data_IF_676337166383
#
_entry.id   IF_676337166383
#
_cell.length_a   1.000
_cell.length_b   1.000
_cell.length_c   1.000
_cell.angle_alpha   90.00
_cell.angle_beta   90.00
_cell.angle_gamma   90.00
#
_symmetry.space_group_name_H-M   'P 1'
#
loop_
_entity.id
_entity.type
_entity.pdbx_description
1 polymer ?
#
# COMPACT_ATOMS: atom_id res chain seq x y z
N UNK A 1 20.66 1.76 53.55
CA UNK A 1 19.93 2.44 52.36
C UNK A 1 19.98 2.89 51.67
N UNK A 2 21.41 2.98 50.85
CA UNK A 2 22.10 3.19 49.19
C UNK A 2 22.18 2.19 48.51
N UNK A 3 22.36 0.98 49.15
CA UNK A 3 22.19 -0.71 47.65
C UNK A 3 20.77 -0.58 47.55
N UNK A 4 19.44 -0.12 48.76
CA UNK A 4 17.96 -0.89 48.15
C UNK A 4 17.48 0.45 46.97
N UNK A 5 18.05 1.64 46.99
CA UNK A 5 18.22 3.04 45.93
C UNK A 5 18.43 2.55 44.56
N UNK A 6 19.90 1.82 44.69
CA UNK A 6 20.47 1.59 43.37
C UNK A 6 19.47 0.42 42.98
N UNK A 7 18.73 -0.69 44.42
CA UNK A 7 17.64 -2.05 43.54
C UNK A 7 16.45 -1.19 42.45
N UNK A 8 15.90 0.00 43.51
CA UNK A 8 14.74 0.41 42.91
C UNK A 8 15.33 0.92 41.51
N UNK A 9 16.22 1.77 41.46
CA UNK A 9 17.10 2.51 39.94
C UNK A 9 16.80 1.72 39.21
N UNK A 10 17.87 0.94 38.93
CA UNK A 10 17.88 -0.59 38.35
C UNK A 10 16.44 -1.18 37.99
N UNK A 11 15.38 -1.36 38.83
CA UNK A 11 14.00 -1.64 38.34
C UNK A 11 13.37 -0.80 37.59
N UNK A 12 13.66 0.64 37.72
CA UNK A 12 12.51 1.35 37.05
C UNK A 12 14.10 2.02 35.37
N UNK A 13 14.64 1.41 35.72
CA UNK A 13 16.05 1.60 33.89
C UNK A 13 15.54 0.37 33.26
N UNK A 14 14.80 -0.77 33.66
CA UNK A 14 13.97 -1.63 32.90
C UNK A 14 12.87 -1.72 32.67
N UNK A 15 11.43 -0.74 33.31
CA UNK A 15 10.91 -0.44 33.15
C UNK A 15 10.39 0.43 31.81
N UNK A 16 11.85 1.43 31.76
CA UNK A 16 11.78 2.83 31.07
C UNK A 16 12.59 1.66 29.19
N UNK A 17 13.59 1.17 29.55
CA UNK A 17 14.06 0.23 28.28
C UNK A 17 12.79 -0.70 27.84
N UNK A 18 11.84 -1.57 28.44
CA UNK A 18 11.06 -1.98 28.12
C UNK A 18 9.71 -1.69 27.50
N UNK A 19 9.64 -0.18 28.02
CA UNK A 19 8.37 0.42 27.05
C UNK A 19 8.96 0.82 25.68
N UNK A 20 10.43 1.48 25.84
CA UNK A 20 11.06 1.97 24.79
C UNK A 20 11.06 1.20 23.61
N UNK A 21 11.52 -0.66 23.67
CA UNK A 21 11.42 -1.03 22.94
C UNK A 21 10.03 -1.22 22.08
N UNK A 22 8.97 -1.61 23.10
CA UNK A 22 7.10 -1.85 22.62
C UNK A 22 7.05 -0.49 21.86
N UNK A 23 7.44 0.62 21.78
CA UNK A 23 7.28 1.77 21.15
C UNK A 23 8.17 2.09 19.85
N UNK A 24 9.04 0.92 19.68
CA UNK A 24 9.83 0.80 18.52
C UNK A 24 9.06 -0.04 17.33
N UNK A 25 8.43 -1.32 18.24
CA UNK A 25 7.95 -2.46 17.91
C UNK A 25 6.81 -2.66 17.64
N UNK A 26 6.26 -1.43 17.69
CA UNK A 26 4.70 -0.67 16.78
C UNK A 26 4.72 -1.27 15.64
N UNK A 27 4.51 -2.63 15.22
CA UNK A 27 4.12 -2.91 13.98
C UNK A 27 3.25 -1.72 12.71
N UNK A 28 3.75 -1.36 11.82
CA UNK A 28 2.77 -0.59 11.31
C UNK A 28 1.38 -0.49 11.28
N UNK A 29 0.78 0.43 12.18
CA UNK A 29 -0.56 -0.09 12.60
C UNK A 29 -1.22 -0.07 10.81
N UNK A 30 -0.47 0.55 9.32
CA UNK A 30 -0.69 0.65 8.61
C UNK A 30 -0.35 -0.59 7.56
N UNK A 31 0.09 -1.66 7.80
CA UNK A 31 0.82 -2.39 7.11
C UNK A 31 -0.56 -3.02 6.03
N UNK A 32 -1.55 -3.01 6.46
CA UNK A 32 -2.97 -3.21 5.44
C UNK A 32 -3.66 -2.39 4.86
N UNK A 33 -2.97 -0.93 5.23
CA UNK A 33 -3.81 0.22 4.88
C UNK A 33 -2.52 0.87 4.06
N UNK A 34 -3.02 0.84 2.45
CA UNK A 34 -2.07 0.55 1.25
C UNK A 34 -1.56 2.28 1.02
N UNK A 35 -0.78 2.24 0.26
CA UNK A 35 -0.72 3.95 0.09
C UNK A 35 -1.74 4.35 -0.54
N UNK A 36 -2.55 4.95 0.08
CA UNK A 36 -3.86 5.73 0.06
C UNK A 36 -3.45 7.04 -0.98
N UNK A 37 -3.52 6.66 -1.96
CA UNK A 37 -3.05 8.08 -3.22
C UNK A 37 -4.44 8.78 -3.28
N UNK A 38 -4.23 9.74 -2.92
CA UNK A 38 -5.64 10.42 -3.04
C UNK A 38 -6.07 10.78 -4.54
N UNK A 39 -5.17 10.04 -5.13
CA UNK A 39 -5.50 9.86 -6.74
C UNK A 39 -4.46 8.68 -7.34
N UNK A 40 -4.60 8.08 -8.73
CA UNK A 40 -3.99 7.06 -8.95
C UNK A 40 -3.39 8.04 -10.39
N UNK A 41 -4.39 8.65 -10.77
CA UNK A 41 -3.74 9.53 -12.32
C UNK A 41 -2.78 9.09 -12.22
N UNK A 42 -2.34 9.27 -13.99
CA UNK A 42 -0.77 9.07 -14.97
C UNK A 42 -0.11 7.87 -14.19
N UNK A 43 -0.51 6.90 -13.16
CA UNK A 43 0.11 5.98 -13.04
C UNK A 43 -0.82 4.48 -13.73
N UNK A 44 0.01 3.31 -13.40
CA UNK A 44 -0.08 1.99 -13.97
C UNK A 44 -0.67 0.91 -13.10
N UNK A 45 -1.69 0.91 -13.03
CA UNK A 45 -2.48 -0.57 -12.35
C UNK A 45 -1.85 -1.55 -13.10
N UNK A 46 -1.10 -2.55 -12.00
CA UNK A 46 -0.65 -3.84 -12.75
C UNK A 46 -1.15 -4.88 -12.07
N UNK A 47 -1.87 -6.02 -12.51
CA UNK A 47 -2.87 -6.87 -12.19
C UNK A 47 -1.79 -8.09 -11.32
N UNK A 48 -2.02 -8.10 -10.03
CA UNK A 48 -0.94 -9.14 -9.37
C UNK A 48 -1.79 -10.56 -9.82
N UNK A 49 -0.84 -11.32 -9.43
CA UNK A 49 -1.39 -12.78 -9.53
C UNK A 49 -2.46 -13.36 -8.88
N UNK A 50 -2.84 -12.39 -7.49
CA UNK A 50 -4.07 -12.74 -6.96
C UNK A 50 -5.36 -12.17 -7.64
N UNK A 51 -5.37 -11.39 -8.73
CA UNK A 51 -6.58 -11.03 -9.60
C UNK A 51 -6.76 -12.49 -10.94
N UNK A 52 -7.92 -12.67 -10.05
CA UNK A 52 -8.49 -14.55 -10.94
C UNK A 52 -9.08 -13.71 -11.97
N UNK A 53 -9.85 -12.81 -12.24
CA UNK A 53 -11.12 -12.31 -12.82
C UNK A 53 -10.55 -12.04 -14.51
N UNK A 54 -10.85 -13.02 -15.19
CA UNK A 54 -10.11 -13.14 -16.45
C UNK A 54 -10.15 -11.58 -17.55
N UNK A 55 -11.25 -11.30 -16.87
CA UNK A 55 -11.39 -9.37 -17.75
C UNK A 55 -9.90 -8.78 -17.51
N UNK A 56 -9.17 -8.88 -16.55
CA UNK A 56 -7.98 -8.14 -15.95
C UNK A 56 -7.06 -8.84 -15.12
N UNK A 57 -6.40 -10.11 -15.35
CA UNK A 57 -5.60 -10.81 -14.85
C UNK A 57 -4.91 -10.64 -15.94
N UNK A 58 -3.52 -10.54 -15.51
CA UNK A 58 -2.10 -9.89 -15.87
C UNK A 58 -2.49 -8.54 -17.34
N UNK A 59 -3.16 -8.09 -16.47
CA UNK A 59 -3.44 -6.20 -17.56
C UNK A 59 -2.40 -5.71 -17.13
N UNK A 60 -2.49 -4.46 -17.61
CA UNK A 60 -1.74 -3.36 -17.38
C UNK A 60 -2.61 -1.66 -17.88
N UNK A 61 -3.40 -1.27 -16.69
CA UNK A 61 -4.10 -0.17 -17.40
C UNK A 61 -3.29 1.09 -16.97
N UNK A 62 -3.62 1.95 -17.72
CA UNK A 62 -3.09 3.27 -17.51
C UNK A 62 -4.53 4.16 -16.94
N UNK A 63 -4.35 4.62 -15.96
CA UNK A 63 -4.74 5.44 -14.93
C UNK A 63 -5.22 7.08 -16.01
N UNK A 64 -6.11 7.70 -16.15
CA UNK A 64 -6.59 9.02 -16.64
C UNK A 64 -7.28 9.64 -15.71
N UNK A 65 -8.36 9.16 -14.86
CA UNK A 65 -8.47 10.04 -14.14
C UNK A 65 -8.88 9.00 -12.73
N UNK A 66 -9.14 9.52 -11.36
CA UNK A 66 -8.76 9.15 -10.08
C UNK A 66 -9.16 9.74 -9.37
N UNK A 67 -10.68 9.86 -8.52
CA UNK A 67 -10.97 11.17 -7.32
C UNK A 67 -12.10 10.32 -6.44
N UNK A 68 -12.65 10.93 -5.85
CA UNK A 68 -13.61 10.46 -4.80
C UNK A 68 -15.01 10.23 -5.93
N UNK A 69 -15.23 10.59 -6.62
CA UNK A 69 -16.51 10.05 -7.78
C UNK A 69 -16.35 8.94 -8.15
N UNK A 70 -14.96 8.43 -8.77
CA UNK A 70 -14.69 7.11 -9.25
C UNK A 70 -13.20 7.20 -10.05
N UNK A 71 -13.12 6.12 -10.87
CA UNK A 71 -11.92 6.44 -11.87
C UNK A 71 -12.68 5.92 -13.00
N UNK A 72 -11.36 5.87 -14.09
CA UNK A 72 -10.97 5.11 -15.46
C UNK A 72 -10.35 5.13 -16.18
N UNK A 73 -9.84 4.30 -16.76
CA UNK A 73 -8.88 4.03 -17.49
C UNK A 73 -8.70 3.30 -18.59
N UNK A 74 -7.49 2.41 -19.37
CA UNK A 74 -7.60 2.18 -20.62
C UNK A 74 -6.19 0.44 -20.70
N UNK A 75 -6.96 -0.33 -20.29
CA UNK A 75 -6.43 -1.48 -20.70
C UNK A 75 -4.97 -1.30 -21.90
N UNK A 76 -3.92 -1.41 -21.92
CA UNK A 76 -2.62 -0.97 -23.01
C UNK A 76 -2.60 -2.09 -23.19
N UNK A 77 -2.30 -3.62 -22.60
CA UNK A 77 -1.59 -4.68 -22.97
C UNK A 77 -2.74 -5.98 -23.61
N UNK A 78 -3.80 -5.67 -23.79
CA UNK A 78 -4.72 -6.55 -24.10
C UNK A 78 -5.66 -6.70 -25.03
N UNK A 79 -5.06 -6.94 -26.80
CA UNK A 79 -5.37 -6.66 -27.63
C UNK A 79 -6.51 -7.31 -28.32
N UNK A 80 -7.89 -6.88 -28.34
CA UNK A 80 -9.15 -6.86 -29.28
C UNK A 80 -8.87 -7.56 -30.58
N UNK A 81 -8.35 -6.94 -31.11
CA UNK A 81 -8.18 -7.28 -32.93
C UNK A 81 -6.81 -6.42 -33.01
N UNK A 82 -7.60 -6.51 -34.80
CA UNK A 82 -6.37 -5.08 -35.88
C UNK A 82 -7.74 -4.50 -36.57
N UNK A 83 -7.50 -3.85 -36.51
CA UNK A 83 -8.44 -2.84 -37.49
C UNK A 83 -7.73 -1.14 -38.03
N UNK A 84 -7.76 -0.72 -38.97
CA UNK A 84 -7.00 1.02 -39.20
C UNK A 84 -7.93 1.54 -37.67
N UNK A 85 -7.47 2.65 -37.79
CA UNK A 85 -7.86 3.64 -36.89
C UNK A 85 -8.89 4.73 -37.22
N UNK A 86 -9.30 4.33 -38.76
CA UNK A 86 -10.15 5.23 -39.03
C UNK A 86 -11.17 4.79 -38.66
N UNK A 87 -11.47 3.48 -39.10
CA UNK A 87 -12.87 2.69 -38.89
C UNK A 87 -13.53 2.81 -37.42
N UNK A 88 -12.70 3.41 -36.34
CA UNK A 88 -13.24 3.35 -35.12
C UNK A 88 -13.25 4.90 -35.00
N UNK A 89 -14.14 5.95 -36.05
CA UNK A 89 -14.02 7.03 -35.81
C UNK A 89 -15.75 7.22 -36.63
#
# INVERSE_FOLDING_TARGET
MRKRILLFLFIILQILLFHHVFTLAKTPENYLKGKFYSSVKNNFLIATEKMKDNRFSKTVIVMLESDENGAWGLVINKRLGTMPIALLI
#
